data_IF_895812549355
#
_entry.id   IF_895812549355
#
_cell.length_a   1.000
_cell.length_b   1.000
_cell.length_c   1.000
_cell.angle_alpha   90.00
_cell.angle_beta   90.00
_cell.angle_gamma   90.00
#
_symmetry.space_group_name_H-M   'P 1'
#
loop_
_entity.id
_entity.type
_entity.pdbx_description
1 polymer ?
#
# COMPACT_ATOMS: atom_id res chain seq x y z
N UNK A 1 0.32 -22.99 10.03
CA UNK A 1 -0.28 -22.29 8.92
C UNK A 1 -0.95 -21.37 9.82
N UNK A 2 0.22 -19.90 9.87
CA UNK A 2 -0.56 -18.89 10.09
C UNK A 2 -1.62 -17.93 9.17
N UNK A 3 -3.02 -18.34 10.18
CA UNK A 3 -4.17 -17.56 9.54
C UNK A 3 -4.08 -16.81 10.11
N UNK A 4 -3.51 -15.47 9.45
CA UNK A 4 -3.30 -14.00 9.15
C UNK A 4 -4.76 -13.06 9.46
N UNK A 5 -5.21 -13.20 10.40
CA UNK A 5 -6.31 -12.59 10.80
C UNK A 5 -6.40 -11.11 9.96
N UNK A 6 -6.36 -10.69 8.66
CA UNK A 6 -6.71 -9.64 8.28
C UNK A 6 -7.80 -8.71 9.00
N UNK A 7 -6.83 -8.16 10.28
CA UNK A 7 -7.25 -7.72 11.61
C UNK A 7 -8.46 -6.16 10.52
N UNK A 8 -9.57 -6.51 11.39
CA UNK A 8 -10.35 -5.37 11.26
C UNK A 8 -10.54 -4.23 11.67
N UNK A 9 -8.93 -3.55 11.96
CA UNK A 9 -8.59 -2.72 12.46
C UNK A 9 -8.19 -1.44 11.43
N UNK A 10 -8.26 -0.11 11.71
CA UNK A 10 -8.27 0.63 10.05
C UNK A 10 -6.81 0.61 10.12
N UNK A 11 -6.22 1.06 8.96
CA UNK A 11 -5.12 1.04 8.67
C UNK A 11 -4.45 2.30 9.54
N UNK A 12 -3.18 1.90 10.01
CA UNK A 12 -2.34 3.04 10.40
C UNK A 12 -1.86 4.28 9.54
N UNK A 13 -1.48 5.60 9.50
CA UNK A 13 -1.34 5.94 9.45
C UNK A 13 -0.05 6.07 7.77
N UNK A 14 0.72 4.95 8.85
CA UNK A 14 2.13 4.89 8.10
C UNK A 14 1.73 3.80 6.99
N UNK A 15 0.43 3.42 7.42
CA UNK A 15 0.04 2.10 6.13
C UNK A 15 -0.66 2.81 4.98
N UNK A 16 -1.47 3.99 5.21
CA UNK A 16 -1.89 4.74 4.73
C UNK A 16 -0.78 5.52 3.54
N UNK A 17 -0.23 6.10 4.02
CA UNK A 17 0.78 6.85 3.61
C UNK A 17 1.80 6.30 2.50
N UNK A 18 2.43 4.51 2.98
CA UNK A 18 2.79 3.84 2.14
C UNK A 18 1.86 3.25 1.03
N UNK A 19 0.43 3.26 1.07
CA UNK A 19 -0.23 2.61 -0.09
C UNK A 19 -0.91 3.70 -1.19
N UNK A 20 -0.20 5.44 -0.51
CA UNK A 20 -0.76 6.62 -1.65
C UNK A 20 0.85 6.56 -2.16
N UNK A 21 1.98 6.33 -1.61
CA UNK A 21 3.23 6.27 -2.33
C UNK A 21 3.39 5.52 -3.43
N UNK A 22 2.88 3.90 -3.23
CA UNK A 22 3.18 2.63 -3.98
C UNK A 22 2.39 2.84 -5.46
N UNK A 23 0.24 3.61 -4.73
CA UNK A 23 -0.05 3.94 -5.95
C UNK A 23 0.16 4.80 -7.07
N UNK A 24 1.18 5.77 -6.55
CA UNK A 24 1.53 7.05 -7.43
C UNK A 24 2.05 6.58 -8.13
N UNK A 25 3.16 5.83 -7.45
CA UNK A 25 4.15 4.83 -8.30
C UNK A 25 3.74 4.00 -9.44
N UNK A 26 2.58 3.44 -9.45
CA UNK A 26 2.19 2.47 -9.97
C UNK A 26 1.44 2.89 -10.85
N UNK A 27 1.08 4.32 -10.81
CA UNK A 27 0.15 5.56 -11.88
C UNK A 27 1.23 6.01 -12.70
N UNK A 28 2.53 5.88 -12.29
CA UNK A 28 3.43 6.61 -12.94
C UNK A 28 4.45 5.90 -14.02
N UNK A 29 3.48 4.52 -14.05
CA UNK A 29 4.05 3.10 -14.61
C UNK A 29 5.47 2.45 -13.60
N UNK A 30 5.47 2.66 -12.37
CA UNK A 30 6.57 1.92 -12.41
C UNK A 30 6.04 0.44 -11.43
N UNK A 31 6.87 -0.63 -12.13
CA UNK A 31 6.95 -1.81 -11.70
C UNK A 31 7.24 -1.96 -10.06
N UNK A 32 6.78 -3.31 -10.11
CA UNK A 32 7.05 -3.69 -8.34
C UNK A 32 8.11 -3.77 -7.51
N UNK A 33 9.10 -4.52 -8.85
CA UNK A 33 10.51 -3.77 -8.78
C UNK A 33 11.46 -2.55 -8.46
N UNK A 34 10.76 -1.48 -9.38
CA UNK A 34 11.06 -0.20 -9.35
C UNK A 34 10.84 0.54 -7.69
N UNK A 35 9.00 0.38 -7.55
CA UNK A 35 8.71 0.37 -6.41
C UNK A 35 9.12 -0.02 -5.03
N UNK A 36 9.75 -0.95 -5.21
CA UNK A 36 9.98 -1.92 -4.06
C UNK A 36 12.01 -1.19 -3.79
N UNK A 37 12.67 -1.19 -5.18
CA UNK A 37 13.68 0.08 -5.02
C UNK A 37 13.85 1.23 -4.49
N UNK A 38 12.63 1.40 -5.23
CA UNK A 38 12.20 3.68 -4.73
C UNK A 38 12.44 3.47 -3.34
N UNK A 39 11.42 2.61 -2.34
CA UNK A 39 10.90 2.77 -1.17
C UNK A 39 12.37 2.46 -0.38
N UNK A 40 13.07 1.07 -0.67
CA UNK A 40 14.15 1.59 0.14
C UNK A 40 15.33 2.64 0.15
N UNK A 41 15.70 2.88 -1.11
CA UNK A 41 16.40 4.09 -1.68
C UNK A 41 16.04 4.96 -0.43
N UNK A 42 14.92 5.48 -0.47
CA UNK A 42 13.91 6.96 0.76
C UNK A 42 13.85 6.06 1.63
N UNK A 43 14.73 5.03 2.46
CA UNK A 43 15.04 4.76 3.87
C UNK A 43 14.03 3.89 4.62
N UNK A 44 12.45 3.82 3.52
CA UNK A 44 11.24 3.57 4.10
C UNK A 44 11.49 2.13 4.50
N UNK A 45 11.14 1.70 5.41
CA UNK A 45 10.67 0.05 6.13
C UNK A 45 9.19 -0.34 5.76
N UNK A 46 8.73 -1.52 5.96
CA UNK A 46 7.26 -2.04 5.98
C UNK A 46 7.18 -1.72 7.61
N UNK A 47 5.59 -1.56 7.66
CA UNK A 47 5.31 -1.71 9.41
C UNK A 47 6.18 -2.01 10.35
N UNK A 48 6.68 -3.90 10.13
CA UNK A 48 7.20 -4.49 10.62
C UNK A 48 9.08 -4.30 10.85
N UNK A 49 9.15 -2.86 10.10
CA UNK A 49 11.17 -2.61 9.80
C UNK A 49 11.56 -3.52 8.99
N UNK A 50 11.21 -4.37 7.84
CA UNK A 50 11.56 -5.01 7.13
C UNK A 50 12.03 -3.94 5.74
N UNK A 51 13.03 -4.37 4.71
CA UNK A 51 13.22 -3.96 3.28
C UNK A 51 12.11 -4.36 2.53
N UNK A 52 10.98 -3.57 1.79
CA UNK A 52 10.48 -3.78 0.72
C UNK A 52 11.56 -4.69 -0.25
N UNK A 53 10.56 -5.64 -0.74
CA UNK A 53 10.68 -6.70 -1.80
C UNK A 53 9.39 -6.69 -2.98
N UNK A 54 9.78 -6.78 -4.58
CA UNK A 54 8.59 -6.58 -5.18
C UNK A 54 7.51 -7.38 -4.57
N UNK A 55 7.42 -8.55 -4.27
CA UNK A 55 6.71 -9.85 -3.37
C UNK A 55 5.61 -8.53 -2.68
N UNK A 56 6.41 -8.13 -1.30
CA UNK A 56 5.89 -7.44 -0.67
C UNK A 56 5.29 -6.35 -0.84
N UNK A 57 5.54 -5.50 -1.40
CA UNK A 57 4.57 -4.75 -2.69
C UNK A 57 3.35 -4.63 -3.02
N UNK A 58 3.21 -6.32 -3.40
CA UNK A 58 2.15 -6.50 -4.19
C UNK A 58 1.54 -6.81 -3.48
N UNK A 59 2.23 -7.88 -2.68
CA UNK A 59 0.93 -8.36 -1.16
C UNK A 59 0.41 -6.91 -0.10
N UNK A 60 0.76 -6.00 -0.19
CA UNK A 60 0.04 -4.74 0.67
C UNK A 60 -0.56 -4.76 -0.03
N UNK A 61 -0.99 -4.25 -1.49
CA UNK A 61 -2.11 -3.54 -2.67
C UNK A 61 -2.84 -4.59 -2.29
N UNK A 62 -2.94 -6.23 -2.31
CA UNK A 62 -3.44 -7.38 -2.61
C UNK A 62 -4.33 -7.35 -1.14
N UNK A 63 -3.79 -7.33 -0.43
CA UNK A 63 -4.34 -6.96 0.93
C UNK A 63 -5.51 -6.26 1.46
N UNK A 64 -5.13 -4.34 0.67
CA UNK A 64 -5.64 -3.69 0.63
C UNK A 64 -7.01 -4.03 -0.64
N UNK A 65 -6.70 -4.76 -1.06
CA UNK A 65 -7.52 -4.61 -1.99
C UNK A 65 -8.76 -5.48 -1.35
N UNK A 66 -8.36 -6.88 -0.70
CA UNK A 66 -9.56 -7.77 0.17
C UNK A 66 -9.94 -7.15 1.25
N UNK A 67 -9.29 -5.98 1.66
CA UNK A 67 -10.01 -5.23 2.56
C UNK A 67 -10.80 -3.94 2.35
N UNK A 68 -10.43 -3.68 0.99
CA UNK A 68 -12.33 -2.91 0.12
C UNK A 68 -13.13 -3.84 -0.05
N UNK A 69 -12.84 -5.09 -0.40
CA UNK A 69 -14.36 -5.97 -1.08
C UNK A 69 -15.06 -6.25 0.18
N UNK A 70 -14.12 -5.74 1.59
CA UNK A 70 -15.32 -6.61 2.84
C UNK A 70 -15.57 -5.16 3.55
N UNK A 71 -15.91 -3.78 2.78
CA UNK A 71 -16.89 -2.79 2.64
C UNK A 71 -16.08 -2.06 4.19
N UNK A 72 -14.57 -2.38 4.26
CA UNK A 72 -13.92 -1.76 5.67
C UNK A 72 -13.08 -0.47 5.33
N UNK A 73 -13.54 0.29 4.14
CA UNK A 73 -12.19 1.24 4.33
C UNK A 73 -13.44 2.62 4.17
N UNK A 74 -12.99 3.84 4.84
CA UNK A 74 -13.38 5.18 4.65
C UNK A 74 -11.86 5.61 3.18
N UNK A 75 -10.98 4.97 3.80
CA UNK A 75 -9.87 5.43 3.04
C UNK A 75 -9.72 5.20 1.49
N UNK A 76 -11.35 4.60 0.85
CA UNK A 76 -11.24 4.61 -0.28
C UNK A 76 -11.58 6.04 -1.29
N UNK A 77 -12.44 7.09 -0.71
CA UNK A 77 -12.87 8.44 -0.71
C UNK A 77 -11.52 9.01 -0.74
N UNK A 78 -10.70 8.95 0.03
CA UNK A 78 -8.97 9.80 0.42
C UNK A 78 -8.60 9.22 -1.22
N UNK A 79 -8.04 8.09 -1.61
CA UNK A 79 -7.72 7.87 -2.57
C UNK A 79 -8.18 8.18 -3.92
N UNK A 80 -9.82 8.53 -4.25
CA UNK A 80 -10.17 8.69 -5.10
C UNK A 80 -10.15 10.32 -5.34
N UNK A 81 -10.81 10.94 -4.09
CA UNK A 81 -10.08 12.55 -4.24
C UNK A 81 -8.61 12.75 -4.61
N UNK A 82 -7.91 12.45 -4.14
CA UNK A 82 -6.55 12.63 -4.17
C UNK A 82 -5.91 11.93 -5.73
N UNK A 83 -6.48 11.11 -6.41
CA UNK A 83 -6.17 10.68 -7.82
C UNK A 83 -7.11 11.84 -8.54
N UNK A 84 -8.11 12.71 -8.31
CA UNK A 84 -9.15 13.77 -9.47
C UNK A 84 -7.95 14.79 -9.03
N UNK A 85 -7.13 15.10 -7.93
CA UNK A 85 -6.73 16.13 -7.84
C UNK A 85 -5.22 16.35 -8.84
N UNK A 86 -4.68 14.89 -9.34
CA UNK A 86 -3.36 15.00 -10.11
C UNK A 86 -3.97 14.99 -11.53
N UNK A 87 -5.14 14.99 -11.81
CA UNK A 87 -5.08 14.90 -13.26
C UNK A 87 -6.18 16.25 -13.83
#
# INVERSE_FOLDING_TARGET
MTNLYLSNYPLSEYQKFLLRIIHRLRNQGYSWKRVSQYLNESGLKSSRGKQFTPNLVSQIIKKNQIRRNRGQNNYEVELSNFYYEFK
#
